data_IF_128519122471
#
_entry.id   IF_128519122471
#
_cell.length_a   1.000
_cell.length_b   1.000
_cell.length_c   1.000
_cell.angle_alpha   90.00
_cell.angle_beta   90.00
_cell.angle_gamma   90.00
#
_symmetry.space_group_name_H-M   'P 1'
#
loop_
_entity.id
_entity.type
_entity.pdbx_description
1 polymer ?
#
# COMPACT_ATOMS: atom_id res chain seq x y z
N UNK A 1 -51.09 -15.39 9.19
CA UNK A 1 -49.78 -15.49 9.58
C UNK A 1 -48.62 -16.57 9.51
N UNK A 2 -47.98 -16.22 8.30
CA UNK A 2 -46.70 -16.87 8.49
C UNK A 2 -45.70 -17.02 9.22
N UNK A 3 -46.06 -18.17 9.45
CA UNK A 3 -44.73 -18.56 10.77
C UNK A 3 -43.72 -19.67 10.13
N UNK A 4 -42.89 -18.77 10.07
CA UNK A 4 -41.74 -19.04 8.97
C UNK A 4 -41.25 -19.10 9.40
N UNK A 5 -39.97 -19.97 9.94
CA UNK A 5 -38.73 -19.95 11.19
C UNK A 5 -37.83 -19.19 10.65
N UNK A 6 -37.09 -18.57 11.45
CA UNK A 6 -35.92 -17.86 10.64
C UNK A 6 -34.99 -18.73 10.87
N UNK A 7 -34.65 -19.47 9.38
CA UNK A 7 -33.49 -19.96 9.55
C UNK A 7 -31.92 -18.76 8.77
N UNK A 8 -30.76 -19.10 9.99
CA UNK A 8 -29.66 -18.07 9.60
C UNK A 8 -28.99 -18.84 8.90
N UNK A 9 -28.18 -18.65 7.23
CA UNK A 9 -27.51 -19.33 7.26
C UNK A 9 -26.20 -18.27 6.97
N UNK A 10 -25.00 -18.64 7.06
CA UNK A 10 -23.37 -18.12 7.11
C UNK A 10 -22.90 -18.17 5.12
N UNK A 11 -22.41 -17.14 5.01
CA UNK A 11 -21.69 -16.85 3.45
C UNK A 11 -20.55 -18.22 3.63
N UNK A 12 -20.49 -19.33 2.76
CA UNK A 12 -19.61 -20.83 3.10
C UNK A 12 -19.82 -21.80 2.75
N UNK A 13 -19.42 -22.66 1.99
CA UNK A 13 -19.37 -24.17 2.14
C UNK A 13 -18.81 -24.60 2.76
N UNK A 14 -19.56 -26.06 3.38
CA UNK A 14 -19.45 -27.10 4.12
C UNK A 14 -19.14 -28.07 3.54
N UNK A 15 -17.83 -28.71 3.17
CA UNK A 15 -17.57 -30.04 2.75
C UNK A 15 -17.63 -31.26 3.81
N UNK A 16 -17.61 -32.58 3.26
CA UNK A 16 -17.86 -33.42 4.52
C UNK A 16 -16.15 -34.66 3.73
N UNK A 17 -15.30 -33.87 3.28
CA UNK A 17 -13.97 -34.41 3.01
C UNK A 17 -13.13 -34.92 4.15
N UNK A 18 -12.80 -35.80 4.28
CA UNK A 18 -11.66 -36.26 5.56
C UNK A 18 -10.35 -35.90 5.62
N UNK A 19 -10.12 -35.07 6.19
CA UNK A 19 -8.36 -34.71 6.45
C UNK A 19 -7.45 -35.88 6.86
N UNK A 20 -7.93 -36.77 6.47
CA UNK A 20 -6.53 -38.37 7.06
C UNK A 20 -6.26 -38.63 5.51
N UNK A 21 -5.03 -39.65 5.60
CA UNK A 21 -4.64 -40.70 4.85
C UNK A 21 -4.14 -39.22 2.93
N UNK A 22 -3.99 -38.36 2.85
CA UNK A 22 -3.88 -36.95 1.88
C UNK A 22 -2.78 -36.88 2.09
N UNK A 23 -1.84 -37.08 0.77
CA UNK A 23 -0.13 -36.47 0.90
C UNK A 23 -0.59 -35.44 0.94
N UNK A 24 0.24 -34.01 1.45
CA UNK A 24 0.18 -32.71 1.27
C UNK A 24 0.96 -32.71 0.03
N UNK A 25 0.22 -31.11 -1.06
CA UNK A 25 1.01 -31.13 -2.36
C UNK A 25 2.30 -30.15 -1.85
N UNK A 26 3.26 -30.52 -2.97
CA UNK A 26 4.80 -29.91 -2.90
C UNK A 26 4.36 -28.44 -2.40
N UNK A 27 5.19 -27.50 -1.72
CA UNK A 27 5.11 -26.31 -1.48
C UNK A 27 6.92 -26.22 -1.45
N UNK A 28 6.75 -24.52 -1.60
CA UNK A 28 8.47 -23.89 -1.44
C UNK A 28 7.81 -22.89 -0.59
N UNK A 29 9.01 -22.40 0.18
CA UNK A 29 8.82 -21.02 1.41
C UNK A 29 9.83 -19.50 0.28
N UNK A 30 8.77 -18.86 0.47
CA UNK A 30 9.20 -17.70 -0.27
C UNK A 30 9.50 -16.70 0.98
N UNK A 31 10.83 -15.94 1.26
CA UNK A 31 11.37 -15.17 1.91
C UNK A 31 10.62 -13.41 1.19
N UNK A 32 10.10 -13.07 2.25
CA UNK A 32 9.96 -11.90 2.14
C UNK A 32 10.00 -10.60 3.09
N UNK A 33 10.96 -9.37 2.36
CA UNK A 33 11.26 -8.68 3.95
C UNK A 33 10.54 -6.78 3.43
N UNK A 34 9.98 -6.80 4.08
CA UNK A 34 9.32 -5.70 4.69
C UNK A 34 9.93 -4.23 4.73
N UNK A 35 9.59 -2.87 4.53
CA UNK A 35 10.60 -2.08 4.41
C UNK A 35 11.15 -2.08 6.05
N UNK A 36 10.38 -2.25 7.24
CA UNK A 36 10.64 -2.08 8.49
C UNK A 36 11.42 -3.36 8.57
N UNK A 37 12.56 -3.99 7.92
CA UNK A 37 13.19 -5.06 7.72
C UNK A 37 12.47 -6.28 8.61
N UNK A 38 11.41 -6.53 8.61
CA UNK A 38 10.72 -7.79 9.05
C UNK A 38 10.89 -9.06 8.07
N UNK A 39 10.66 -9.95 8.23
CA UNK A 39 11.16 -11.13 7.58
C UNK A 39 9.76 -12.06 7.74
N UNK A 40 8.87 -12.48 6.30
CA UNK A 40 8.09 -12.84 6.39
C UNK A 40 7.92 -14.71 5.76
N UNK A 41 7.81 -15.73 5.97
CA UNK A 41 7.97 -16.96 5.14
C UNK A 41 6.87 -17.12 4.80
N UNK A 42 6.58 -17.03 3.47
CA UNK A 42 4.92 -17.73 2.61
C UNK A 42 5.24 -18.71 2.08
N UNK A 43 4.23 -19.99 2.32
CA UNK A 43 4.24 -20.90 1.13
C UNK A 43 3.78 -20.73 0.05
N UNK A 44 4.46 -21.12 -1.00
CA UNK A 44 3.56 -21.17 -2.19
C UNK A 44 4.05 -22.57 -2.58
N UNK A 45 2.57 -23.11 -3.96
CA UNK A 45 2.71 -24.23 -4.31
C UNK A 45 4.26 -24.50 -5.08
N UNK A 46 4.54 -25.74 -5.46
CA UNK A 46 5.93 -25.75 -6.15
C UNK A 46 5.94 -25.45 -7.36
N UNK A 47 4.83 -25.44 -8.14
CA UNK A 47 4.57 -24.97 -9.63
C UNK A 47 4.09 -24.01 -9.70
N UNK A 48 3.99 -22.88 -8.60
CA UNK A 48 3.46 -21.25 -8.53
C UNK A 48 5.06 -20.63 -9.20
N UNK A 49 4.18 -19.71 -9.82
CA UNK A 49 5.24 -18.59 -9.98
C UNK A 49 5.25 -17.55 -8.95
N UNK A 50 6.84 -17.54 -8.22
CA UNK A 50 6.90 -16.56 -7.09
C UNK A 50 6.68 -15.28 -7.02
N UNK A 51 5.99 -14.09 -7.02
CA UNK A 51 5.54 -12.83 -7.14
C UNK A 51 6.87 -12.15 -6.49
N UNK A 52 7.65 -10.93 -7.31
CA UNK A 52 8.49 -10.12 -6.32
C UNK A 52 8.40 -9.38 -5.41
N UNK A 53 6.78 -9.03 -5.04
CA UNK A 53 6.20 -8.44 -4.05
C UNK A 53 5.10 -9.23 -3.67
N UNK A 54 4.64 -8.94 -2.18
CA UNK A 54 3.88 -9.57 -1.26
C UNK A 54 3.44 -8.66 -0.65
N UNK A 55 1.86 -9.20 -0.28
CA UNK A 55 1.21 -8.18 1.25
C UNK A 55 1.53 -8.97 2.50
N UNK A 56 2.68 -8.35 3.09
CA UNK A 56 2.95 -9.43 4.60
C UNK A 56 1.83 -8.87 5.63
N UNK A 57 2.30 -9.97 6.63
CA UNK A 57 1.02 -9.99 7.28
C UNK A 57 1.10 -8.92 8.41
N UNK A 58 2.23 -7.85 8.40
CA UNK A 58 1.75 -6.90 9.19
C UNK A 58 1.27 -5.49 7.85
N UNK A 59 0.95 -5.96 6.98
CA UNK A 59 0.48 -5.02 6.50
C UNK A 59 0.94 -4.07 5.61
N UNK A 60 2.31 -4.39 5.47
CA UNK A 60 3.32 -3.51 4.66
C UNK A 60 3.41 -4.93 3.31
N UNK A 61 3.80 -4.14 2.10
CA UNK A 61 4.35 -4.88 0.81
C UNK A 61 5.71 -5.23 1.39
N UNK A 62 5.98 -6.12 1.30
CA UNK A 62 7.35 -6.98 1.53
C UNK A 62 8.48 -7.64 -0.01
N UNK A 63 9.38 -7.14 -0.39
CA UNK A 63 9.83 -7.41 -1.44
C UNK A 63 10.66 -8.98 -1.13
N UNK A 64 10.67 -9.88 -2.43
CA UNK A 64 11.17 -10.94 -2.41
C UNK A 64 12.57 -11.25 -1.93
N UNK A 65 13.55 -11.77 -0.89
CA UNK A 65 15.00 -11.57 -0.61
C UNK A 65 15.40 -12.43 -1.68
N UNK A 66 15.21 -13.71 -2.14
CA UNK A 66 15.83 -14.80 -3.58
C UNK A 66 15.70 -14.10 -4.75
N UNK A 67 15.57 -13.18 -4.87
CA UNK A 67 15.02 -12.35 -6.50
C UNK A 67 15.56 -10.85 -7.01
N UNK A 68 15.69 -10.67 -7.91
CA UNK A 68 15.76 -9.50 -8.70
C UNK A 68 14.69 -9.12 -8.01
N UNK A 69 14.53 -7.98 -6.92
CA UNK A 69 14.01 -6.55 -6.73
C UNK A 69 12.72 -6.38 -8.14
N UNK A 70 11.50 -6.76 -7.94
CA UNK A 70 11.22 -6.06 -9.23
C UNK A 70 10.88 -4.56 -9.68
N UNK A 71 11.20 -3.66 -10.57
CA UNK A 71 11.36 -2.77 -10.86
C UNK A 71 10.05 -2.00 -10.61
N UNK A 72 10.23 -0.61 -10.04
CA UNK A 72 9.12 0.32 -9.45
C UNK A 72 8.29 0.62 -9.98
N UNK A 73 7.18 0.32 -10.32
CA UNK A 73 5.91 0.94 -11.04
C UNK A 73 6.32 2.28 -10.73
N UNK A 74 6.32 3.41 -12.01
CA UNK A 74 6.19 4.50 -12.48
C UNK A 74 5.15 5.26 -11.34
N UNK A 75 4.61 5.41 -10.09
CA UNK A 75 3.32 6.01 -9.84
C UNK A 75 3.28 7.25 -10.32
N UNK A 76 2.17 8.40 -10.78
CA UNK A 76 1.76 9.49 -10.46
C UNK A 76 1.88 10.15 -9.29
N UNK A 77 2.74 11.34 -9.14
CA UNK A 77 2.49 11.41 -7.59
C UNK A 77 1.31 12.09 -7.60
N UNK A 78 0.32 11.87 -6.48
CA UNK A 78 -1.23 12.79 -5.75
C UNK A 78 -0.93 14.18 -5.70
N UNK A 79 -1.26 14.41 -6.25
CA UNK A 79 -1.82 16.75 -6.76
C UNK A 79 -1.63 16.86 -5.42
N UNK A 80 -0.64 18.01 -5.03
CA UNK A 80 -0.08 18.96 -3.99
C UNK A 80 -0.89 19.78 -3.77
N UNK A 81 -0.93 20.53 -2.53
CA UNK A 81 -1.52 21.94 -3.01
C UNK A 81 -0.22 23.18 -3.62
N UNK A 82 0.67 22.99 -3.91
CA UNK A 82 1.06 23.63 -4.65
C UNK A 82 0.96 23.33 -6.40
N UNK A 83 0.56 22.04 -6.60
CA UNK A 83 -0.06 21.68 -8.07
C UNK A 83 -0.92 22.73 -8.22
N UNK A 84 -2.28 22.42 -7.19
CA UNK A 84 -3.82 23.21 -6.95
C UNK A 84 -3.99 24.84 -7.21
N UNK A 85 -2.21 25.42 -6.96
CA UNK A 85 -1.62 26.87 -6.43
C UNK A 85 -1.42 27.67 -7.46
N UNK A 86 -0.16 26.58 -8.49
CA UNK A 86 0.05 26.86 -10.22
C UNK A 86 -1.21 27.03 -11.19
N UNK A 87 -2.25 26.28 -10.96
CA UNK A 87 -3.61 26.05 -11.52
C UNK A 87 -4.20 27.17 -11.55
N UNK A 88 -4.23 28.35 -10.57
CA UNK A 88 -4.79 29.26 -10.37
C UNK A 88 -4.18 30.37 -10.14
N UNK A 89 -2.92 30.45 -10.36
CA UNK A 89 -1.82 31.63 -9.95
C UNK A 89 -0.58 31.42 -10.88
N UNK A 90 0.21 32.49 -11.58
CA UNK A 90 1.13 32.13 -12.43
C UNK A 90 2.06 32.60 -11.59
N UNK A 91 3.42 32.37 -11.83
CA UNK A 91 4.53 32.03 -11.25
C UNK A 91 4.84 33.64 -10.90
N UNK A 92 4.91 34.56 -11.87
CA UNK A 92 4.97 36.24 -11.51
C UNK A 92 4.26 36.52 -10.39
N UNK A 93 3.27 36.33 -10.35
CA UNK A 93 2.18 36.69 -9.41
C UNK A 93 2.73 36.03 -7.84
N UNK A 94 2.73 35.09 -7.81
CA UNK A 94 3.34 34.41 -6.84
C UNK A 94 4.44 34.96 -6.11
N UNK A 95 5.86 35.42 -7.33
CA UNK A 95 6.82 36.12 -6.70
C UNK A 95 6.66 37.90 -6.38
N UNK A 96 5.57 38.20 -6.97
CA UNK A 96 5.01 39.52 -6.53
C UNK A 96 4.83 39.38 -5.09
N UNK A 97 3.97 38.88 -5.08
CA UNK A 97 3.12 38.62 -3.58
C UNK A 97 4.68 38.14 -2.51
N UNK A 98 5.38 36.90 -2.70
CA UNK A 98 6.37 37.11 -1.54
C UNK A 98 7.28 38.11 -1.52
N UNK A 99 7.41 39.46 -2.87
CA UNK A 99 8.20 40.57 -2.22
C UNK A 99 7.32 41.34 -1.23
N UNK A 100 6.27 41.51 -1.65
CA UNK A 100 5.42 41.79 -0.74
C UNK A 100 5.34 41.52 0.94
N UNK A 101 5.12 40.21 0.81
CA UNK A 101 5.27 39.26 2.35
C UNK A 101 6.70 39.92 2.93
N UNK A 102 7.86 39.93 2.50
CA UNK A 102 9.19 40.24 2.89
C UNK A 102 9.04 41.11 3.30
N UNK A 103 9.05 42.43 2.20
CA UNK A 103 9.02 43.83 2.77
C UNK A 103 8.02 43.75 4.13
N UNK A 104 7.30 43.82 3.91
CA UNK A 104 6.11 43.68 5.68
C UNK A 104 7.21 43.42 6.59
N UNK A 105 7.93 42.09 6.24
CA UNK A 105 8.53 41.28 7.19
C UNK A 105 9.89 42.22 7.72
N UNK A 106 10.85 42.54 6.95
CA UNK A 106 11.74 43.73 6.69
C UNK A 106 11.37 44.80 7.97
N UNK A 107 9.62 45.37 7.25
CA UNK A 107 9.56 46.68 8.16
C UNK A 107 9.38 45.93 9.85
N UNK A 108 8.71 44.80 10.11
CA UNK A 108 8.42 44.22 11.38
C UNK A 108 9.78 44.51 12.10
N UNK A 109 10.63 43.89 11.57
CA UNK A 109 12.42 43.28 12.18
C UNK A 109 12.94 45.14 12.41
N UNK A 110 12.32 45.79 11.57
CA UNK A 110 13.59 47.08 11.69
C UNK A 110 12.65 47.93 12.64
N UNK A 111 11.43 48.10 13.41
CA UNK A 111 10.21 48.05 13.91
C UNK A 111 10.84 47.23 15.56
N UNK A 112 11.02 46.31 15.61
CA UNK A 112 11.52 46.16 16.54
C UNK A 112 13.20 46.47 17.08
#
# INVERSE_FOLDING_TARGET
MADRVLRGSRLGAVSYETDRDHDLAPRRMAKYRCDNGEVFDIPFADDAEIPGTWLCRNGLEGTLVEGTAPEAKKVKPPRTHWDMLLERRSKEELEELLKERLDLLKAKRRGA
#
